data_IF_330484026148
#
_entry.id   IF_330484026148
#
_cell.length_a   1.000
_cell.length_b   1.000
_cell.length_c   1.000
_cell.angle_alpha   90.00
_cell.angle_beta   90.00
_cell.angle_gamma   90.00
#
_symmetry.space_group_name_H-M   'P 1'
#
loop_
_entity.id
_entity.type
_entity.pdbx_description
1 polymer ?
#
# COMPACT_ATOMS: atom_id res chain seq x y z
N UNK A 1 9.04 -5.19 34.47
CA UNK A 1 7.68 -5.62 34.00
C UNK A 1 7.94 -5.79 33.08
N UNK A 2 8.87 -5.94 31.78
CA UNK A 2 8.96 -6.42 30.74
C UNK A 2 9.55 -7.49 30.97
N UNK A 3 10.82 -8.01 31.72
CA UNK A 3 11.20 -9.22 32.09
C UNK A 3 10.31 -10.32 32.26
N UNK A 4 9.71 -9.95 33.66
CA UNK A 4 8.55 -10.40 34.35
C UNK A 4 7.48 -11.11 32.94
N UNK A 5 7.24 -10.54 32.22
CA UNK A 5 6.02 -10.70 31.21
C UNK A 5 6.90 -12.31 30.29
N UNK A 6 8.14 -11.89 29.89
CA UNK A 6 9.15 -13.09 29.30
C UNK A 6 9.39 -14.17 29.82
N UNK A 7 9.90 -14.02 31.52
CA UNK A 7 10.21 -14.96 32.05
C UNK A 7 8.64 -16.13 32.64
N UNK A 8 7.64 -15.26 32.36
CA UNK A 8 6.03 -15.95 32.23
C UNK A 8 5.37 -16.87 31.50
N UNK A 9 6.52 -16.42 30.21
CA UNK A 9 5.73 -16.50 28.68
C UNK A 9 7.08 -18.18 28.80
N UNK A 10 8.15 -18.05 29.27
CA UNK A 10 9.17 -19.06 28.78
C UNK A 10 8.49 -19.94 30.18
N UNK A 11 7.97 -20.03 31.35
CA UNK A 11 7.63 -20.73 32.27
C UNK A 11 6.17 -21.70 31.76
N UNK A 12 5.10 -21.16 30.53
CA UNK A 12 4.33 -21.66 30.03
C UNK A 12 5.05 -22.32 29.17
N UNK A 13 6.05 -22.78 28.94
CA UNK A 13 6.21 -23.79 27.50
C UNK A 13 5.82 -24.99 27.37
N UNK A 14 4.46 -25.53 28.10
CA UNK A 14 3.93 -26.71 27.34
C UNK A 14 3.29 -26.98 26.14
N UNK A 15 2.93 -25.84 25.48
CA UNK A 15 1.73 -25.64 24.39
C UNK A 15 2.49 -24.78 23.46
N UNK A 16 4.07 -24.93 22.95
CA UNK A 16 4.32 -24.19 21.94
C UNK A 16 5.23 -22.86 22.25
N UNK A 17 5.58 -21.94 21.19
CA UNK A 17 6.16 -21.35 21.02
C UNK A 17 5.39 -19.50 20.47
N UNK A 18 5.20 -18.49 21.63
CA UNK A 18 4.39 -17.41 21.21
C UNK A 18 4.50 -16.70 20.13
N UNK A 19 4.02 -16.16 19.73
CA UNK A 19 3.98 -15.08 18.97
C UNK A 19 3.67 -13.58 19.45
N UNK A 20 4.65 -12.79 18.88
CA UNK A 20 4.27 -11.05 19.49
C UNK A 20 3.85 -10.68 17.72
N UNK A 21 2.95 -9.92 17.87
CA UNK A 21 2.89 -9.29 16.79
C UNK A 21 3.17 -7.72 16.90
N UNK A 22 3.52 -6.79 16.51
CA UNK A 22 3.40 -5.64 16.52
C UNK A 22 2.80 -5.12 14.97
N UNK A 23 1.46 -4.54 14.97
CA UNK A 23 0.94 -3.95 14.01
C UNK A 23 1.21 -2.48 13.70
N UNK A 24 1.43 -1.89 12.33
CA UNK A 24 1.90 -0.83 12.31
C UNK A 24 2.87 -0.03 12.78
N UNK A 25 4.14 -0.48 13.22
CA UNK A 25 5.30 -0.26 13.49
C UNK A 25 6.00 0.96 12.86
N UNK A 26 5.74 0.77 12.05
CA UNK A 26 6.59 2.40 11.29
C UNK A 26 5.22 3.07 11.51
N UNK A 27 4.47 3.18 11.20
CA UNK A 27 3.76 4.30 12.10
C UNK A 27 4.16 5.39 13.45
N UNK A 28 4.14 4.10 14.26
CA UNK A 28 4.19 4.54 15.58
C UNK A 28 5.88 5.12 15.15
N UNK A 29 7.19 4.56 15.29
CA UNK A 29 8.48 5.24 14.95
C UNK A 29 8.54 6.31 13.98
N UNK A 30 7.26 6.77 13.03
CA UNK A 30 7.17 8.09 12.51
C UNK A 30 6.46 9.15 13.26
N UNK A 31 5.71 8.85 13.95
CA UNK A 31 4.75 9.81 14.98
C UNK A 31 6.19 9.79 16.18
N UNK A 32 6.86 8.70 16.92
CA UNK A 32 8.28 8.93 17.63
C UNK A 32 9.36 10.11 17.22
N UNK A 33 9.21 9.75 15.74
CA UNK A 33 10.49 11.07 15.05
C UNK A 33 9.84 12.62 15.27
N UNK A 34 8.79 12.35 15.04
CA UNK A 34 8.53 14.18 15.03
C UNK A 34 8.13 14.37 16.83
N UNK A 35 8.50 13.65 17.35
CA UNK A 35 8.59 14.24 19.08
C UNK A 35 9.99 14.81 19.31
N UNK A 36 10.19 15.39 20.70
CA UNK A 36 11.39 16.10 20.97
C UNK A 36 12.31 15.06 20.82
N UNK A 37 13.73 15.26 20.43
CA UNK A 37 14.56 14.20 20.04
C UNK A 37 14.44 12.84 19.73
N UNK A 38 12.98 13.15 19.00
CA UNK A 38 12.85 11.97 17.93
C UNK A 38 13.79 11.46 17.31
N UNK A 39 14.71 11.62 16.61
CA UNK A 39 15.62 10.63 16.08
C UNK A 39 16.32 9.91 16.75
N UNK A 40 17.05 10.20 17.99
CA UNK A 40 17.20 9.29 19.14
C UNK A 40 16.69 8.58 19.64
N UNK A 41 15.39 8.99 19.87
CA UNK A 41 14.69 8.18 20.66
C UNK A 41 14.30 6.82 19.27
N UNK A 42 13.84 7.07 18.26
CA UNK A 42 13.55 5.85 17.40
C UNK A 42 14.41 5.00 17.42
N UNK A 43 16.37 6.03 17.44
CA UNK A 43 17.47 4.75 17.13
C UNK A 43 17.37 4.03 18.87
N UNK A 44 17.60 4.97 20.03
CA UNK A 44 17.41 4.04 21.09
C UNK A 44 16.00 2.80 21.28
N UNK A 45 15.00 2.93 20.44
CA UNK A 45 14.15 2.28 20.44
C UNK A 45 14.02 0.86 20.09
N UNK A 46 14.68 1.35 18.81
CA UNK A 46 14.95 -0.03 17.65
C UNK A 46 16.49 -0.91 17.82
N UNK A 47 17.13 -0.06 18.84
CA UNK A 47 18.35 -0.87 19.36
C UNK A 47 17.56 -1.67 20.38
N UNK A 48 16.82 -0.97 21.09
CA UNK A 48 16.31 -1.81 22.48
C UNK A 48 15.17 -3.22 21.66
N UNK A 49 14.95 -2.93 20.91
CA UNK A 49 13.29 -4.14 20.56
C UNK A 49 14.85 -4.86 19.77
N UNK A 50 15.82 -4.34 18.62
CA UNK A 50 16.82 -5.56 18.58
C UNK A 50 17.25 -6.55 19.93
N UNK A 51 17.70 -6.07 20.61
CA UNK A 51 18.81 -6.57 21.88
C UNK A 51 17.09 -7.38 22.68
N UNK A 52 15.82 -7.18 23.06
CA UNK A 52 14.75 -7.67 22.82
C UNK A 52 14.22 -8.57 22.56
N UNK A 53 14.35 -8.69 21.38
CA UNK A 53 13.94 -10.19 19.99
C UNK A 53 15.30 -11.07 20.39
N UNK A 54 16.68 -10.54 20.38
CA UNK A 54 17.92 -11.60 20.14
C UNK A 54 17.61 -12.07 21.82
N UNK A 55 17.35 -11.33 23.06
CA UNK A 55 17.24 -12.64 24.75
C UNK A 55 15.77 -13.30 24.54
N UNK A 56 14.96 -13.13 23.57
CA UNK A 56 13.99 -13.74 23.66
C UNK A 56 13.38 -14.94 22.14
N UNK A 57 14.87 -14.86 21.60
CA UNK A 57 14.56 -15.54 20.17
C UNK A 57 14.22 -16.87 20.63
N UNK A 58 14.73 -17.28 21.29
CA UNK A 58 14.53 -18.94 21.82
C UNK A 58 13.17 -19.60 22.19
N UNK A 59 12.38 -18.80 22.93
CA UNK A 59 11.07 -18.67 23.49
C UNK A 59 10.10 -17.94 22.39
N UNK A 60 10.34 -17.06 22.32
CA UNK A 60 9.47 -15.60 20.79
C UNK A 60 9.62 -15.59 19.73
N UNK A 61 8.50 -15.60 18.68
CA UNK A 61 8.48 -15.56 17.51
C UNK A 61 7.52 -14.24 17.42
N UNK A 62 8.41 -12.61 16.60
CA UNK A 62 8.24 -11.80 16.46
C UNK A 62 8.05 -11.54 15.32
N UNK A 63 6.75 -10.40 14.42
CA UNK A 63 5.81 -10.46 13.33
C UNK A 63 5.92 -8.81 13.67
N UNK A 64 6.25 -7.78 12.47
CA UNK A 64 6.26 -6.72 12.43
C UNK A 64 5.39 -6.60 11.28
N UNK A 65 4.67 -5.77 11.29
CA UNK A 65 3.29 -5.50 10.36
C UNK A 65 3.20 -3.59 9.91
N UNK A 66 3.12 -3.33 8.77
CA UNK A 66 3.38 -1.59 8.59
C UNK A 66 3.31 -1.82 7.26
N UNK A 67 1.94 -1.03 6.86
CA UNK A 67 1.69 -0.61 5.40
C UNK A 67 2.46 0.54 4.16
N UNK A 68 3.73 0.89 5.08
CA UNK A 68 4.72 1.34 4.49
C UNK A 68 5.92 0.24 5.13
N UNK A 69 6.71 0.28 4.24
CA UNK A 69 7.97 -0.01 4.37
C UNK A 69 8.90 0.08 5.60
N UNK A 70 9.47 -0.73 6.66
CA UNK A 70 9.85 -0.92 7.46
C UNK A 70 11.87 -0.26 7.25
N UNK A 71 11.71 -1.15 6.57
CA UNK A 71 13.45 -1.01 5.69
C UNK A 71 13.82 0.23 5.00
N UNK A 72 13.05 0.92 4.56
CA UNK A 72 13.50 2.09 3.26
C UNK A 72 13.37 3.16 5.22
N UNK A 73 12.31 3.30 5.83
CA UNK A 73 12.31 4.04 7.45
C UNK A 73 13.86 3.51 7.66
N UNK A 74 14.28 2.99 7.98
CA UNK A 74 15.52 2.78 8.88
C UNK A 74 16.96 2.96 8.26
N UNK A 75 16.51 2.35 6.62
CA UNK A 75 18.22 2.71 5.50
C UNK A 75 18.02 4.01 5.44
N UNK A 76 17.13 5.06 5.33
CA UNK A 76 17.05 7.06 5.69
C UNK A 76 18.02 6.93 7.14
N UNK A 77 17.78 6.17 8.14
CA UNK A 77 18.57 6.85 9.09
C UNK A 77 19.89 5.87 9.52
N UNK A 78 20.17 5.19 8.97
CA UNK A 78 21.85 4.06 8.95
C UNK A 78 21.49 3.31 10.13
N UNK A 79 20.13 2.71 10.60
CA UNK A 79 19.64 2.37 11.44
C UNK A 79 19.52 0.49 10.43
N UNK A 80 20.02 0.17 9.24
CA UNK A 80 19.61 -1.12 8.69
C UNK A 80 19.70 -2.20 9.74
N UNK A 81 21.13 -2.27 10.60
CA UNK A 81 21.38 -2.94 11.48
C UNK A 81 20.58 -3.70 12.27
N UNK A 82 19.41 -2.60 13.02
CA UNK A 82 18.59 -2.39 14.07
C UNK A 82 17.59 -3.79 13.63
N UNK A 83 17.25 -4.15 11.94
CA UNK A 83 16.53 -5.04 11.68
C UNK A 83 17.46 -6.34 11.55
N UNK A 84 18.31 -6.77 12.16
CA UNK A 84 19.49 -8.02 11.51
C UNK A 84 18.37 -9.30 12.39
N UNK A 85 18.07 -10.53 11.86
CA UNK A 85 18.20 -11.60 11.91
C UNK A 85 15.90 -11.52 11.73
N UNK A 86 15.75 -10.11 11.21
CA UNK A 86 14.45 -10.31 10.15
C UNK A 86 14.28 -10.70 8.95
N UNK A 87 13.18 -11.20 8.20
CA UNK A 87 12.98 -11.97 7.59
C UNK A 87 12.02 -10.87 6.44
N UNK A 88 12.11 -10.35 5.76
CA UNK A 88 11.12 -9.24 4.93
C UNK A 88 10.11 -10.24 4.37
N UNK A 89 8.75 -9.99 4.82
CA UNK A 89 7.88 -10.59 4.05
C UNK A 89 6.77 -9.09 2.91
N UNK A 90 6.24 -9.50 2.06
CA UNK A 90 5.32 -8.73 1.35
C UNK A 90 4.00 -9.79 1.08
N UNK A 91 2.94 -8.81 0.93
CA UNK A 91 2.17 -9.26 0.59
C UNK A 91 1.13 -8.84 -0.05
N UNK A 92 1.29 -9.64 -1.66
CA UNK A 92 0.82 -9.19 -2.68
C UNK A 92 -0.23 -9.04 -3.02
N UNK A 93 -0.62 -8.60 -4.62
CA UNK A 93 -2.29 -9.17 -5.07
C UNK A 93 -2.62 -10.60 -4.97
N UNK A 94 -3.85 -11.15 -4.91
CA UNK A 94 -3.85 -11.91 -5.12
C UNK A 94 -3.25 -12.93 -6.46
N UNK A 95 -3.52 -14.50 -6.37
CA UNK A 95 -2.96 -15.13 -7.48
C UNK A 95 -4.62 -14.90 -8.35
N UNK A 96 -4.50 -14.68 -9.51
CA UNK A 96 -5.75 -14.58 -10.61
C UNK A 96 -6.73 -15.68 -10.38
N UNK A 97 -6.50 -16.46 -9.54
CA UNK A 97 -7.58 -17.87 -9.35
C UNK A 97 -8.00 -17.66 -7.62
N UNK A 98 -7.13 -17.04 -7.04
CA UNK A 98 -7.80 -16.95 -6.12
C UNK A 98 -8.48 -15.60 -5.79
N UNK A 99 -8.64 -14.53 -6.99
CA UNK A 99 -9.27 -13.11 -6.75
C UNK A 99 -10.41 -13.60 -7.35
N UNK A 100 -10.47 -14.72 -8.61
CA UNK A 100 -12.02 -14.84 -8.82
C UNK A 100 -12.54 -15.46 -7.61
N UNK A 101 -11.88 -16.58 -6.81
CA UNK A 101 -12.53 -16.91 -6.64
C UNK A 101 -13.13 -16.67 -4.91
N UNK A 102 -12.28 -15.68 -4.48
CA UNK A 102 -13.06 -14.44 -3.59
C UNK A 102 -14.28 -13.87 -4.46
N UNK A 103 -14.35 -13.12 -5.68
CA UNK A 103 -15.37 -12.76 -6.23
C UNK A 103 -16.49 -13.81 -6.27
N UNK A 104 -16.71 -14.89 -6.75
CA UNK A 104 -17.15 -15.93 -6.51
C UNK A 104 -17.79 -15.43 -4.95
N UNK A 105 -17.27 -15.60 -4.43
CA UNK A 105 -18.03 -15.87 -2.69
C UNK A 105 -18.50 -14.87 -2.47
N UNK A 106 -17.78 -13.72 -2.38
CA UNK A 106 -18.23 -12.18 -2.00
C UNK A 106 -20.01 -11.92 -2.74
N UNK A 107 -20.07 -11.98 -4.08
CA UNK A 107 -20.89 -11.81 -4.89
C UNK A 107 -22.28 -12.17 -4.44
N UNK A 108 -22.44 -13.53 -4.04
CA UNK A 108 -24.03 -13.91 -3.47
C UNK A 108 -24.02 -13.27 -1.72
N UNK A 109 -22.60 -13.51 -1.29
CA UNK A 109 -23.04 -12.96 0.44
C UNK A 109 -23.33 -11.36 0.35
N UNK A 110 -23.09 -10.58 -0.79
CA UNK A 110 -24.27 -9.30 -0.77
C UNK A 110 -24.96 -9.19 -2.08
N UNK A 111 -25.78 -10.11 -2.00
CA UNK A 111 -27.18 -10.42 -3.08
C UNK A 111 -26.32 -10.12 -4.45
N UNK A 112 -25.20 -10.22 -5.22
CA UNK A 112 -25.22 -9.53 -6.60
C UNK A 112 -25.00 -11.26 -6.99
N UNK A 113 -25.46 -11.14 -8.07
CA UNK A 113 -24.61 -12.00 -9.02
C UNK A 113 -23.43 -11.42 -9.95
N UNK A 114 -22.41 -12.11 -9.97
CA UNK A 114 -21.01 -11.83 -10.59
C UNK A 114 -20.91 -12.98 -11.58
N UNK A 115 -21.85 -13.21 -12.56
CA UNK A 115 -20.81 -14.44 -13.74
C UNK A 115 -19.59 -13.99 -14.26
N UNK A 116 -19.12 -14.88 -15.09
CA UNK A 116 -17.54 -14.98 -15.55
C UNK A 116 -17.38 -13.67 -16.17
N UNK A 117 -17.97 -13.03 -16.82
CA UNK A 117 -17.82 -11.73 -17.91
C UNK A 117 -17.49 -10.49 -16.55
N UNK A 118 -18.64 -10.12 -15.88
CA UNK A 118 -18.38 -9.30 -14.82
C UNK A 118 -17.44 -9.57 -13.82
N UNK A 119 -17.38 -10.97 -13.34
CA UNK A 119 -15.63 -11.05 -12.38
C UNK A 119 -14.51 -10.44 -13.41
N UNK A 120 -14.33 -10.80 -14.49
CA UNK A 120 -13.47 -10.40 -15.46
C UNK A 120 -12.96 -9.29 -15.85
N UNK A 121 -14.06 -8.45 -15.82
CA UNK A 121 -13.55 -6.63 -15.88
C UNK A 121 -13.87 -6.08 -14.81
N UNK A 122 -13.77 -6.54 -13.44
CA UNK A 122 -13.85 -6.33 -12.35
C UNK A 122 -12.34 -6.55 -11.86
N UNK A 123 -11.80 -7.56 -12.23
CA UNK A 123 -10.18 -8.10 -11.89
C UNK A 123 -9.79 -6.71 -13.26
N UNK A 124 -9.67 -6.56 -14.14
CA UNK A 124 -9.21 -5.70 -15.69
C UNK A 124 -9.35 -4.47 -15.18
N UNK A 125 -10.10 -3.53 -14.76
CA UNK A 125 -10.33 -2.80 -13.73
C UNK A 125 -9.59 -2.17 -12.55
N UNK A 126 -9.13 -3.43 -11.99
CA UNK A 126 -8.57 -3.04 -10.75
C UNK A 126 -7.22 -3.24 -10.78
N UNK A 127 -7.12 -3.87 -12.08
CA UNK A 127 -5.20 -4.56 -12.16
C UNK A 127 -4.24 -5.20 -11.54
N UNK A 128 -4.48 -4.87 -10.16
CA UNK A 128 -3.71 -5.26 -9.40
C UNK A 128 -4.78 -5.56 -8.10
N UNK A 129 -5.08 -6.79 -8.19
CA UNK A 129 -6.39 -7.57 -7.73
C UNK A 129 -5.85 -7.89 -5.66
N UNK A 130 -5.66 -6.96 -5.14
CA UNK A 130 -5.29 -6.66 -3.92
C UNK A 130 -6.74 -6.77 -3.03
N UNK A 131 -7.09 -7.41 -2.44
CA UNK A 131 -8.24 -7.19 -1.23
C UNK A 131 -9.28 -6.62 -1.45
N UNK A 132 -8.25 -5.32 -0.88
CA UNK A 132 -9.35 -3.92 -0.47
C UNK A 132 -9.89 -3.24 -1.85
N UNK A 133 -8.63 -3.19 -2.93
CA UNK A 133 -9.70 -2.62 -3.91
C UNK A 133 -10.84 -3.19 -4.62
N UNK A 134 -10.44 -4.80 -4.29
CA UNK A 134 -11.91 -5.59 -5.23
C UNK A 134 -12.61 -5.38 -4.18
N UNK A 135 -12.78 -5.02 -2.74
CA UNK A 135 -13.99 -5.17 -1.71
C UNK A 135 -14.74 -3.46 -2.18
N UNK A 136 -13.56 -2.06 -2.44
CA UNK A 136 -14.26 -0.72 -2.62
C UNK A 136 -14.96 -1.15 -4.28
N UNK A 137 -14.49 -1.90 -4.72
CA UNK A 137 -15.53 -2.27 -6.31
C UNK A 137 -17.01 -2.83 -6.13
N UNK A 138 -16.83 -3.65 -4.97
CA UNK A 138 -17.95 -4.55 -4.89
C UNK A 138 -18.78 -3.72 -3.90
N UNK A 139 -18.38 -2.90 -3.14
CA UNK A 139 -18.95 -2.04 -2.48
C UNK A 139 -19.72 -0.98 -2.80
N UNK A 140 -19.11 -0.38 -4.29
CA UNK A 140 -19.83 0.41 -5.03
C UNK A 140 -20.69 -0.29 -6.16
N UNK A 141 -20.58 -1.53 -6.60
CA UNK A 141 -21.72 -2.14 -7.03
C UNK A 141 -23.04 -2.07 -6.39
N UNK A 142 -23.02 -2.63 -5.50
CA UNK A 142 -24.04 -2.81 -4.31
C UNK A 142 -24.54 -1.51 -3.81
N UNK A 143 -23.86 -0.29 -3.72
CA UNK A 143 -24.70 0.83 -3.95
C UNK A 143 -25.64 1.28 -5.12
N UNK A 144 -24.42 1.06 -6.07
CA UNK A 144 -25.65 1.46 -7.44
C UNK A 144 -26.47 0.78 -7.42
N UNK A 145 -26.46 -0.64 -7.02
CA UNK A 145 -27.91 -1.54 -7.27
C UNK A 145 -28.70 -1.45 -6.29
N UNK A 146 -28.64 -1.24 -5.34
CA UNK A 146 -29.47 -0.43 -3.93
C UNK A 146 -29.85 0.43 -4.27
N UNK A 147 -29.55 1.76 -4.84
CA UNK A 147 -30.18 3.09 -5.05
C UNK A 147 -31.11 2.86 -6.60
N UNK A 148 -30.86 1.88 -7.10
CA UNK A 148 -31.82 1.54 -8.21
C UNK A 148 -33.23 1.32 -7.59
N UNK A 149 -34.73 2.06 -7.94
CA UNK A 149 -35.60 1.35 -8.14
C UNK A 149 -36.18 0.13 -8.45
N UNK A 150 -36.64 -1.21 -7.77
CA UNK A 150 -36.85 -2.10 -8.54
C UNK A 150 -38.10 -1.52 -9.72
N UNK A 151 -37.78 -2.48 -11.11
CA UNK A 151 -39.07 -2.43 -11.94
C UNK A 151 -39.22 -3.51 -11.83
N UNK A 152 -40.57 -3.27 -11.49
CA UNK A 152 -41.37 -4.50 -11.22
C UNK A 152 -41.14 -5.15 -9.69
N UNK A 153 -40.32 -4.58 -8.65
CA UNK A 153 -40.70 -5.11 -7.13
C UNK A 153 -39.42 -6.63 -7.21
N UNK A 154 -38.61 -6.77 -8.38
CA UNK A 154 -37.56 -7.58 -8.52
C UNK A 154 -36.15 -6.71 -7.83
N UNK A 155 -35.35 -6.71 -7.05
CA UNK A 155 -34.41 -6.78 -6.70
C UNK A 155 -32.93 -7.32 -8.11
N UNK A 156 -32.16 -6.06 -8.08
CA UNK A 156 -31.88 -5.69 -9.34
C UNK A 156 -30.25 -6.65 -8.85
N UNK A 157 -30.77 -8.04 -9.04
CA UNK A 157 -29.33 -8.82 -8.63
C UNK A 157 -28.03 -9.10 -9.39
N UNK A 158 -28.44 -9.27 -10.57
CA UNK A 158 -27.35 -9.40 -11.70
C UNK A 158 -26.65 -8.02 -12.14
N UNK A 159 -25.48 -8.17 -11.92
CA UNK A 159 -24.83 -7.58 -12.38
C UNK A 159 -24.02 -7.66 -13.86
N UNK A 160 -23.64 -5.99 -14.82
CA UNK A 160 -23.51 -6.22 -15.97
C UNK A 160 -21.80 -5.91 -16.02
N UNK A 161 -20.91 -6.07 -17.10
CA UNK A 161 -19.86 -5.37 -17.62
C UNK A 161 -20.01 -3.66 -17.23
N UNK A 162 -21.66 -3.12 -17.61
CA UNK A 162 -21.95 -1.34 -17.93
C UNK A 162 -22.04 -1.14 -16.18
N UNK A 163 -22.49 -2.02 -15.56
CA UNK A 163 -22.42 -1.67 -14.35
C UNK A 163 -21.14 -1.75 -13.60
N UNK A 164 -20.41 -2.71 -13.86
CA UNK A 164 -19.07 -2.43 -13.20
C UNK A 164 -18.26 -0.90 -13.62
N UNK A 165 -18.31 -0.63 -14.71
CA UNK A 165 -17.64 0.74 -15.53
C UNK A 165 -18.65 1.75 -15.00
N UNK A 166 -19.54 1.62 -14.60
CA UNK A 166 -20.34 2.73 -13.57
C UNK A 166 -20.01 2.78 -11.87
N UNK A 167 -20.10 1.67 -11.49
CA UNK A 167 -19.61 1.61 -10.10
C UNK A 167 -18.01 2.18 -9.98
N UNK A 168 -16.72 1.86 -10.87
CA UNK A 168 -15.90 2.32 -10.90
C UNK A 168 -15.72 3.93 -11.32
N UNK A 169 -16.84 4.42 -12.17
CA UNK A 169 -16.81 5.78 -11.99
C UNK A 169 -17.40 6.53 -11.36
N UNK A 170 -17.97 5.77 -10.04
CA UNK A 170 -18.48 6.44 -9.11
C UNK A 170 -17.46 6.40 -7.77
N UNK A 171 -16.69 5.52 -7.55
CA UNK A 171 -15.89 5.37 -7.12
C UNK A 171 -14.79 6.55 -7.50
N UNK A 172 -14.39 6.69 -8.27
CA UNK A 172 -13.68 8.06 -9.08
C UNK A 172 -13.79 9.54 -9.11
N UNK A 173 -15.03 9.65 -8.02
CA UNK A 173 -15.60 10.76 -8.53
C UNK A 173 -15.36 11.58 -6.82
N UNK A 174 -15.68 13.17 -6.42
CA UNK A 174 -15.13 13.62 -5.48
C UNK A 174 -15.54 12.82 -3.51
N UNK A 175 -16.66 11.96 -4.00
CA UNK A 175 -17.50 11.18 -2.50
C UNK A 175 -16.46 10.20 -2.32
N UNK A 176 -15.80 9.47 -3.45
CA UNK A 176 -15.47 8.32 -3.49
C UNK A 176 -13.80 8.67 -3.28
N UNK A 177 -13.45 9.38 -3.01
CA UNK A 177 -11.66 10.32 -3.27
C UNK A 177 -11.45 9.26 -1.41
N UNK A 178 -12.15 9.37 -0.56
CA UNK A 178 -11.58 9.41 0.88
C UNK A 178 -11.37 7.62 0.46
N UNK A 179 -12.08 6.64 0.15
CA UNK A 179 -11.48 5.40 -0.53
C UNK A 179 -10.15 5.42 -0.40
N UNK A 180 -9.60 5.98 -0.94
CA UNK A 180 -7.98 6.18 -1.70
C UNK A 180 -6.95 7.14 -1.09
N UNK A 181 -8.12 8.02 -0.01
CA UNK A 181 -7.17 9.22 0.41
C UNK A 181 -5.69 8.66 1.56
N UNK A 182 -5.94 7.52 2.18
CA UNK A 182 -4.85 7.21 2.66
C UNK A 182 -3.89 6.74 1.64
N UNK A 183 -3.46 6.68 0.42
CA UNK A 183 -2.28 6.56 -0.34
C UNK A 183 -1.50 7.87 -0.65
N UNK A 184 -2.76 9.04 -0.69
CA UNK A 184 -2.35 10.63 -0.50
C UNK A 184 -1.67 11.11 0.90
N UNK A 185 -2.21 10.52 1.83
CA UNK A 185 -1.70 11.29 3.47
C UNK A 185 -0.50 10.40 3.45
N UNK A 186 -0.37 9.15 3.69
CA UNK A 186 0.82 8.18 3.56
C UNK A 186 2.42 9.04 2.83
N UNK A 187 2.29 9.25 1.71
CA UNK A 187 3.12 9.99 0.91
C UNK A 187 3.80 11.60 1.76
N UNK A 188 2.49 12.54 2.37
CA UNK A 188 2.75 13.85 3.00
C UNK A 188 3.77 12.69 4.59
N UNK A 189 2.84 12.43 5.34
CA UNK A 189 3.33 12.20 6.36
C UNK A 189 4.86 11.21 6.66
N UNK A 190 5.10 10.29 5.42
CA UNK A 190 6.57 9.87 5.30
C UNK A 190 7.41 10.73 4.84
N UNK A 191 7.34 11.61 4.00
CA UNK A 191 8.27 12.42 3.24
C UNK A 191 8.24 13.65 3.75
N UNK A 192 9.83 14.56 3.62
CA UNK A 192 9.94 15.96 3.82
C UNK A 192 9.46 16.63 2.48
N UNK A 193 8.75 18.06 2.70
CA UNK A 193 7.96 18.51 1.50
C UNK A 193 8.86 18.70 0.47
N UNK A 194 10.27 19.36 0.56
CA UNK A 194 10.28 18.85 -0.95
C UNK A 194 10.65 17.39 -1.52
N UNK A 195 11.07 15.86 -0.92
CA UNK A 195 10.75 15.10 -1.47
C UNK A 195 9.18 14.46 -1.95
N UNK A 196 8.33 14.65 -1.14
CA UNK A 196 6.83 14.94 -1.15
C UNK A 196 6.52 15.13 -2.84
N UNK A 197 6.96 16.80 -2.85
CA UNK A 197 6.62 17.60 -4.27
C UNK A 197 7.19 16.55 -5.38
N UNK A 198 8.59 16.15 -5.32
CA UNK A 198 8.96 14.69 -6.42
C UNK A 198 8.34 13.38 -5.90
N UNK A 199 7.57 13.15 -5.48
CA UNK A 199 6.91 12.07 -5.41
C UNK A 199 5.80 12.09 -5.95
N UNK A 200 4.94 12.90 -5.92
CA UNK A 200 4.08 13.87 -6.43
C UNK A 200 4.07 14.08 -8.40
N UNK A 201 5.44 14.35 -8.32
CA UNK A 201 5.57 14.70 -9.87
C UNK A 201 5.87 13.37 -10.56
N UNK A 202 6.87 12.78 -9.87
CA UNK A 202 6.71 11.25 -10.62
C UNK A 202 5.22 10.10 -10.92
N UNK A 203 4.68 10.45 -10.04
CA UNK A 203 2.94 10.07 -9.86
C UNK A 203 2.06 10.45 -10.57
N UNK A 204 2.08 12.08 -10.74
CA UNK A 204 1.59 12.89 -11.97
C UNK A 204 2.15 12.43 -13.30
N UNK A 205 3.32 12.11 -13.87
CA UNK A 205 3.53 12.13 -14.66
C UNK A 205 3.72 10.65 -15.33
N UNK A 206 3.63 9.30 -14.45
CA UNK A 206 2.96 7.97 -14.25
C UNK A 206 1.54 7.73 -14.80
N UNK A 207 0.98 8.72 -14.12
CA UNK A 207 -0.83 8.36 -14.26
C UNK A 207 -1.20 8.57 -15.48
N UNK A 208 -0.12 9.21 -16.44
CA UNK A 208 -0.81 9.43 -17.80
C UNK A 208 0.34 8.57 -19.06
N UNK A 209 0.81 7.79 -18.23
CA UNK A 209 1.29 6.88 -18.97
C UNK A 209 1.49 5.25 -19.01
N UNK A 210 0.14 5.02 -19.36
CA UNK A 210 -0.53 3.85 -18.69
C UNK A 210 0.60 2.58 -18.88
N UNK A 211 1.14 2.51 -20.09
CA UNK A 211 2.62 1.42 -20.38
C UNK A 211 3.83 1.61 -19.47
N UNK A 212 4.03 2.80 -19.01
CA UNK A 212 4.91 3.16 -17.90
C UNK A 212 5.89 4.07 -18.68
N UNK A 213 7.03 4.73 -17.93
CA UNK A 213 8.34 5.16 -18.46
C UNK A 213 9.20 4.83 -18.13
N UNK A 214 10.31 4.99 -18.66
CA UNK A 214 11.71 4.24 -18.63
C UNK A 214 12.39 5.72 -17.62
N UNK A 215 13.02 4.79 -16.52
CA UNK A 215 13.81 5.82 -15.88
C UNK A 215 14.07 6.87 -15.91
N UNK A 216 15.17 6.87 -17.57
CA UNK A 216 15.79 8.12 -18.39
C UNK A 216 14.43 9.25 -18.10
N UNK A 217 13.46 9.21 -18.82
CA UNK A 217 12.31 9.52 -18.75
C UNK A 217 12.30 10.72 -17.54
N UNK A 218 11.98 9.92 -16.67
CA UNK A 218 11.75 10.36 -14.93
C UNK A 218 12.58 11.16 -14.39
N UNK A 219 13.74 10.90 -14.77
CA UNK A 219 15.32 11.77 -14.91
C UNK A 219 15.28 12.78 -14.99
N UNK A 220 14.81 13.19 -16.58
CA UNK A 220 15.11 14.55 -17.24
C UNK A 220 14.16 15.15 -17.05
N UNK A 221 12.58 15.10 -16.84
CA UNK A 221 11.51 15.20 -15.80
C UNK A 221 12.33 16.36 -14.48
N UNK A 222 13.09 15.15 -14.34
CA UNK A 222 13.01 15.70 -12.28
C UNK A 222 14.41 16.93 -12.55
N UNK A 223 15.60 16.54 -13.14
CA UNK A 223 16.61 17.74 -13.68
C UNK A 223 15.59 19.00 -13.91
N UNK A 224 15.05 19.12 -14.86
CA UNK A 224 13.40 20.06 -15.29
C UNK A 224 12.97 20.95 -14.36
N UNK A 225 12.74 19.83 -13.08
CA UNK A 225 11.52 20.31 -11.96
C UNK A 225 12.91 20.76 -10.85
N UNK A 226 13.93 20.64 -11.32
CA UNK A 226 15.17 21.09 -9.93
C UNK A 226 16.37 21.33 -10.81
N UNK A 227 16.54 22.40 -11.58
CA UNK A 227 17.42 22.84 -12.44
C UNK A 227 18.66 23.11 -11.64
N UNK A 228 18.46 23.41 -10.26
CA UNK A 228 19.71 23.69 -9.49
C UNK A 228 20.52 22.84 -8.76
N UNK A 229 19.76 21.50 -8.89
CA UNK A 229 20.20 20.66 -8.21
C UNK A 229 21.47 19.15 -8.80
N UNK A 230 22.81 19.48 -8.17
CA UNK A 230 23.62 18.16 -9.06
C UNK A 230 23.11 17.04 -9.84
N UNK A 231 23.66 16.36 -10.74
CA UNK A 231 22.51 15.38 -11.38
C UNK A 231 22.54 14.38 -10.75
N UNK A 232 23.79 14.12 -10.20
CA UNK A 232 23.93 12.87 -9.30
C UNK A 232 23.26 12.70 -7.82
N UNK A 233 23.00 14.06 -7.60
CA UNK A 233 22.20 14.33 -6.30
C UNK A 233 20.49 13.82 -6.71
N UNK A 234 20.74 13.99 -7.90
CA UNK A 234 18.91 14.68 -8.39
C UNK A 234 18.90 12.84 -8.89
N UNK A 235 19.65 11.92 -9.29
CA UNK A 235 19.27 10.64 -9.73
C UNK A 235 19.65 9.88 -8.36
N UNK A 236 20.24 9.77 -7.33
CA UNK A 236 20.74 9.44 -6.02
C UNK A 236 18.81 9.47 -5.63
N UNK A 237 18.36 10.58 -5.05
CA UNK A 237 16.55 11.21 -5.03
C UNK A 237 15.96 10.03 -5.68
N UNK A 238 15.93 10.24 -6.74
CA UNK A 238 15.00 9.66 -7.95
C UNK A 238 15.03 7.98 -7.63
N UNK A 239 15.90 7.08 -7.66
CA UNK A 239 16.35 6.01 -7.78
C UNK A 239 16.10 5.34 -6.04
N UNK A 240 15.71 6.32 -4.86
CA UNK A 240 15.60 6.13 -3.69
C UNK A 240 14.07 6.29 -3.38
N UNK A 241 13.12 7.61 -4.01
CA UNK A 241 11.51 7.47 -4.25
C UNK A 241 11.05 6.33 -5.06
N UNK A 242 11.49 6.10 -6.57
CA UNK A 242 11.03 4.58 -6.79
C UNK A 242 11.15 3.24 -6.28
N UNK A 243 12.19 3.24 -5.53
CA UNK A 243 12.40 2.07 -4.46
C UNK A 243 11.28 2.33 -3.85
N UNK A 244 11.29 3.27 -2.90
CA UNK A 244 9.94 3.71 -2.06
C UNK A 244 8.85 3.48 -2.57
N UNK A 245 8.26 4.02 -3.65
CA UNK A 245 6.98 3.89 -4.09
C UNK A 245 6.81 2.70 -4.87
N UNK A 246 7.62 1.99 -5.28
CA UNK A 246 7.41 0.40 -5.54
C UNK A 246 6.57 -0.56 -4.54
N UNK A 247 7.94 -0.30 -3.79
CA UNK A 247 7.56 -1.31 -2.54
C UNK A 247 6.44 -0.80 -1.28
N UNK A 248 6.03 0.49 -1.05
CA UNK A 248 4.79 0.74 -0.51
C UNK A 248 3.63 0.27 -1.58
N UNK A 249 3.52 -0.29 -2.72
CA UNK A 249 2.74 -0.46 -3.42
C UNK A 249 2.31 0.38 -4.84
N UNK A 250 3.04 1.42 -5.07
CA UNK A 250 1.98 2.55 -5.99
C UNK A 250 2.68 2.59 -7.47
N UNK A 251 3.72 1.34 -7.62
CA UNK A 251 4.76 1.21 -8.63
C UNK A 251 5.16 -0.18 -8.78
N UNK A 252 5.26 -0.17 -10.47
CA UNK A 252 5.63 -1.61 -10.96
C UNK A 252 6.62 -1.36 -11.87
N UNK A 253 8.03 -2.15 -11.51
CA UNK A 253 8.78 -1.78 -13.00
C UNK A 253 8.82 -3.05 -13.36
N UNK A 254 8.42 -3.07 -14.93
CA UNK A 254 8.52 -4.05 -16.00
C UNK A 254 9.33 -4.10 -17.13
N UNK A 255 10.45 -4.73 -17.36
CA UNK A 255 11.39 -3.89 -18.46
C UNK A 255 12.21 -3.17 -18.64
N UNK A 256 12.41 -1.85 -17.55
CA UNK A 256 13.06 -0.80 -16.95
C UNK A 256 11.59 0.26 -17.31
N UNK A 257 10.45 -0.30 -17.15
CA UNK A 257 9.60 0.93 -17.26
C UNK A 257 8.94 0.72 -16.15
N UNK A 258 8.70 2.24 -15.48
CA UNK A 258 8.01 2.16 -14.23
C UNK A 258 6.49 2.58 -14.01
N UNK A 259 5.42 1.50 -13.79
CA UNK A 259 4.05 2.22 -14.14
C UNK A 259 3.34 2.05 -13.08
N UNK A 260 2.30 2.72 -12.70
CA UNK A 260 1.20 2.37 -11.96
C UNK A 260 0.56 1.11 -11.56
N UNK A 261 0.93 0.48 -9.84
CA UNK A 261 0.83 -1.08 -9.89
C UNK A 261 -0.70 -1.42 -9.94
N UNK A 262 -1.68 -0.21 -9.59
CA UNK A 262 -2.85 -0.71 -9.28
C UNK A 262 -3.59 0.50 -10.70
N UNK A 263 -4.42 -0.07 -11.48
CA UNK A 263 -5.15 0.81 -12.81
C UNK A 263 -6.00 1.88 -11.91
N UNK A 264 -6.15 1.29 -10.99
CA UNK A 264 -7.71 1.73 -10.50
C UNK A 264 -7.02 2.87 -9.68
N UNK A 265 -6.06 2.62 -8.77
CA UNK A 265 -5.36 3.96 -8.13
C UNK A 265 -4.77 4.60 -8.94
N UNK A 266 -3.94 4.03 -10.60
CA UNK A 266 -3.87 5.52 -11.31
C UNK A 266 -5.19 6.39 -11.82
N UNK A 267 -6.21 5.70 -11.89
CA UNK A 267 -7.17 6.43 -12.68
C UNK A 267 -7.47 7.44 -11.53
N UNK A 268 -7.88 7.20 -10.10
CA UNK A 268 -7.94 7.98 -8.94
C UNK A 268 -7.18 9.19 -9.06
N UNK A 269 -5.27 8.86 -9.39
CA UNK A 269 -4.33 10.02 -9.85
C UNK A 269 -4.31 10.88 -10.33
N UNK A 270 -5.16 10.24 -11.81
CA UNK A 270 -5.13 11.35 -12.96
C UNK A 270 -6.63 11.69 -12.93
N UNK A 271 -7.26 11.83 -11.91
CA UNK A 271 -8.47 12.48 -11.86
C UNK A 271 -8.56 13.54 -10.72
N UNK A 272 -7.67 13.16 -10.03
CA UNK A 272 -7.54 14.33 -8.63
C UNK A 272 -6.00 15.17 -8.92
N UNK A 273 -5.26 14.86 -9.51
CA UNK A 273 -4.06 15.50 -9.66
C UNK A 273 -3.82 16.04 -11.38
N UNK A 274 -4.42 15.66 -12.38
CA UNK A 274 -4.23 15.98 -13.78
C UNK A 274 -5.66 16.82 -14.37
N UNK A 275 -6.81 15.76 -14.34
CA UNK A 275 -7.98 16.57 -14.60
C UNK A 275 -8.72 17.14 -13.97
#
# INVERSE_FOLDING_TARGET
>A
MIDSLFSNIQAQSNSGRPIIAIDELPEFLLALEKQDHGVRRVSEFLHWLRALRQQSSDCVRWIFLGSIGLDTFVDQRSLTKTLAGLVPMSLGAWEPNEADGFLRAIGPAVGLELDAAVRAEILECAGWAIPYHLQIIIQSLVELKSARLPVNGQSLTAVTTGDVAAAIERLLQPDGYMRFDTWRQRLRDQLGDSEHRVAMLILKRLCTAPQGLPRELLQLELLRFRPQDPPDATAELLSRLLAMLQRDGYLLEQNGQYAFRSFLLREYWHRREVR
#
